data_IF_324873928099
#
_entry.id   IF_324873928099
#
_cell.length_a   1.000
_cell.length_b   1.000
_cell.length_c   1.000
_cell.angle_alpha   90.00
_cell.angle_beta   90.00
_cell.angle_gamma   90.00
#
_symmetry.space_group_name_H-M   'P 1'
#
loop_
_entity.id
_entity.type
_entity.pdbx_description
1 polymer ?
#
# COMPACT_ATOMS: atom_id res chain seq x y z
N UNK A 1 -58.64 -22.96 -70.16
CA UNK A 1 -58.23 -21.95 -70.15
C UNK A 1 -58.11 -20.54 -68.88
N UNK A 2 -56.95 -21.25 -67.71
CA UNK A 2 -56.99 -20.34 -66.70
C UNK A 2 -55.89 -19.66 -66.89
N UNK A 3 -55.66 -18.07 -67.09
CA UNK A 3 -54.27 -18.00 -67.06
C UNK A 3 -53.76 -17.23 -66.04
N UNK A 4 -52.78 -18.01 -65.34
CA UNK A 4 -52.19 -17.04 -64.23
C UNK A 4 -51.23 -16.08 -64.25
N UNK A 5 -51.74 -15.07 -63.68
CA UNK A 5 -50.59 -13.83 -63.70
C UNK A 5 -49.81 -14.18 -62.58
N UNK A 6 -48.64 -13.85 -62.58
CA UNK A 6 -47.22 -13.86 -61.95
C UNK A 6 -47.22 -12.57 -61.39
N UNK A 7 -47.24 -12.05 -59.42
CA UNK A 7 -46.71 -10.84 -59.53
C UNK A 7 -45.54 -10.85 -59.42
N UNK A 8 -45.06 -9.78 -59.48
CA UNK A 8 -43.19 -9.26 -60.44
C UNK A 8 -42.94 -8.44 -58.54
N UNK A 9 -42.17 -9.84 -57.87
CA UNK A 9 -41.32 -8.79 -56.88
C UNK A 9 -40.76 -7.88 -57.31
N UNK A 10 -40.74 -6.59 -57.01
CA UNK A 10 -39.96 -5.52 -56.65
C UNK A 10 -38.66 -5.99 -55.34
N UNK A 11 -37.69 -5.99 -56.03
CA UNK A 11 -36.54 -6.35 -54.49
C UNK A 11 -35.85 -5.01 -54.66
N UNK A 12 -35.96 -4.22 -53.68
CA UNK A 12 -35.24 -3.04 -53.07
C UNK A 12 -33.76 -3.44 -52.45
N UNK A 13 -32.47 -3.25 -52.95
CA UNK A 13 -31.53 -2.93 -52.22
C UNK A 13 -31.41 -3.16 -50.91
N UNK A 14 -31.45 -3.56 -49.61
CA UNK A 14 -31.31 -2.65 -48.60
C UNK A 14 -29.77 -2.53 -48.50
N UNK A 15 -29.61 -1.60 -48.61
CA UNK A 15 -28.04 -0.74 -48.69
C UNK A 15 -28.22 -0.82 -46.62
N UNK A 16 -27.42 -1.90 -46.26
CA UNK A 16 -26.77 -2.01 -44.72
C UNK A 16 -25.77 -0.70 -44.96
N UNK A 17 -25.90 0.09 -44.75
CA UNK A 17 -25.11 1.41 -44.19
C UNK A 17 -24.33 1.07 -43.07
N UNK A 18 -22.99 0.17 -42.88
CA UNK A 18 -22.14 0.48 -42.24
C UNK A 18 -21.53 1.20 -41.61
N UNK A 19 -22.44 2.16 -40.73
CA UNK A 19 -21.73 3.18 -39.95
C UNK A 19 -20.55 2.43 -39.64
N UNK A 20 -19.24 3.51 -40.41
CA UNK A 20 -18.25 3.59 -40.00
C UNK A 20 -18.04 3.63 -38.46
N UNK A 21 -17.35 2.95 -37.43
CA UNK A 21 -17.20 3.49 -35.87
C UNK A 21 -15.93 4.69 -36.14
N UNK A 22 -16.39 6.10 -36.19
CA UNK A 22 -15.56 6.92 -36.37
C UNK A 22 -14.54 6.14 -34.84
N UNK A 23 -13.22 6.45 -35.09
CA UNK A 23 -11.99 6.08 -34.31
C UNK A 23 -12.37 6.94 -33.13
N UNK A 24 -12.21 6.41 -31.81
CA UNK A 24 -12.68 6.86 -30.84
C UNK A 24 -10.87 7.94 -30.48
N UNK A 25 -10.92 9.12 -30.79
CA UNK A 25 -9.64 9.54 -30.45
C UNK A 25 -9.63 9.59 -28.74
N UNK A 26 -8.26 9.01 -28.44
CA UNK A 26 -7.32 9.28 -27.25
C UNK A 26 -7.35 10.13 -26.62
N UNK A 27 -7.38 10.61 -25.21
CA UNK A 27 -7.19 12.16 -24.71
C UNK A 27 -6.32 12.30 -24.86
N UNK A 28 -6.41 14.35 -24.98
CA UNK A 28 -5.33 15.02 -25.46
C UNK A 28 -4.64 15.62 -23.68
N UNK A 29 -3.55 14.87 -23.77
CA UNK A 29 -2.54 15.40 -22.82
C UNK A 29 -2.12 16.78 -22.43
N UNK A 30 -1.92 17.77 -21.84
CA UNK A 30 -1.64 18.75 -21.13
C UNK A 30 -0.08 18.69 -21.36
N UNK A 31 0.65 20.05 -21.63
CA UNK A 31 2.31 19.65 -21.62
C UNK A 31 2.88 19.44 -20.35
N UNK A 32 1.89 19.48 -19.20
CA UNK A 32 2.44 19.25 -18.11
C UNK A 32 2.60 18.21 -17.91
N UNK A 33 1.42 17.33 -18.09
CA UNK A 33 1.20 16.06 -17.45
C UNK A 33 1.90 15.25 -18.59
N UNK A 34 2.38 15.43 -19.92
CA UNK A 34 3.54 14.89 -20.54
C UNK A 34 5.31 14.76 -19.51
N UNK A 35 5.04 15.93 -19.27
CA UNK A 35 5.93 16.35 -18.64
C UNK A 35 6.42 15.36 -17.29
N UNK A 36 5.61 15.06 -16.74
CA UNK A 36 5.17 14.17 -15.39
C UNK A 36 5.12 12.59 -16.22
N UNK A 37 4.44 12.19 -17.21
CA UNK A 37 4.78 11.20 -17.99
C UNK A 37 6.41 10.60 -17.77
N UNK A 38 6.56 11.86 -18.75
CA UNK A 38 8.37 11.67 -19.28
C UNK A 38 9.29 11.78 -17.66
N UNK A 39 8.57 11.97 -16.68
CA UNK A 39 10.15 12.23 -15.62
C UNK A 39 9.88 10.52 -14.80
N UNK A 40 8.45 10.05 -15.12
CA UNK A 40 7.91 8.58 -14.24
C UNK A 40 8.76 7.74 -15.41
N UNK A 41 8.85 7.83 -16.86
CA UNK A 41 9.00 6.92 -17.93
C UNK A 41 10.89 6.80 -17.54
N UNK A 42 11.17 7.83 -16.67
CA UNK A 42 13.24 8.03 -17.03
C UNK A 42 13.40 7.65 -15.89
N UNK A 43 12.53 8.01 -14.66
CA UNK A 43 12.58 7.18 -13.52
C UNK A 43 12.62 5.84 -13.13
N UNK A 44 11.53 5.35 -13.91
CA UNK A 44 11.24 3.93 -13.78
C UNK A 44 12.62 2.95 -14.81
N UNK A 45 12.87 3.48 -15.86
CA UNK A 45 13.84 3.07 -16.53
C UNK A 45 15.30 3.31 -15.97
N UNK A 46 15.45 3.92 -14.98
CA UNK A 46 16.75 4.55 -14.39
C UNK A 46 17.03 3.69 -13.09
N UNK A 47 15.96 2.63 -12.56
CA UNK A 47 15.66 1.81 -11.52
C UNK A 47 16.62 0.22 -11.82
N UNK A 48 17.01 -0.09 -10.85
CA UNK A 48 17.70 -1.18 -10.93
C UNK A 48 16.56 -2.44 -11.37
N UNK A 49 16.99 -3.16 -12.42
CA UNK A 49 16.38 -4.79 -12.85
C UNK A 49 16.81 -6.10 -12.13
N UNK A 50 18.12 -5.88 -11.29
CA UNK A 50 18.66 -6.89 -11.75
C UNK A 50 17.91 -8.00 -9.99
N UNK A 51 18.20 -9.08 -11.10
CA UNK A 51 17.64 -10.55 -10.38
C UNK A 51 18.43 -10.94 -9.27
N UNK A 52 17.75 -11.21 -7.82
CA UNK A 52 18.32 -11.62 -7.19
C UNK A 52 17.88 -13.19 -6.89
N UNK A 53 19.09 -13.93 -6.55
CA UNK A 53 18.93 -15.49 -6.32
C UNK A 53 19.69 -15.56 -4.63
N UNK A 54 19.70 -16.71 -4.09
CA UNK A 54 20.54 -17.43 -3.23
C UNK A 54 21.90 -16.75 -3.24
N UNK A 55 22.73 -16.59 -4.62
CA UNK A 55 24.28 -16.43 -4.48
C UNK A 55 24.54 -14.95 -4.14
N UNK A 56 23.63 -14.08 -5.25
CA UNK A 56 24.00 -12.85 -5.43
C UNK A 56 23.11 -11.58 -4.17
N UNK A 57 22.00 -12.07 -3.17
CA UNK A 57 21.38 -11.36 -2.28
C UNK A 57 22.16 -11.17 -1.20
N UNK A 58 23.09 -11.58 -0.39
CA UNK A 58 23.50 -10.91 0.83
C UNK A 58 25.16 -10.75 0.18
N UNK A 59 25.01 -9.68 1.32
CA UNK A 59 26.75 -9.72 1.84
C UNK A 59 27.34 -10.46 2.84
N UNK A 60 26.69 -11.31 3.93
CA UNK A 60 26.98 -12.01 4.62
C UNK A 60 26.00 -12.90 4.69
N UNK A 61 26.64 -14.43 3.97
CA UNK A 61 25.17 -15.29 3.66
C UNK A 61 24.71 -16.10 5.21
N UNK A 62 23.49 -16.16 5.39
CA UNK A 62 22.65 -16.66 6.84
C UNK A 62 22.76 -17.95 7.18
N UNK A 63 23.28 -18.53 8.52
CA UNK A 63 23.16 -19.73 9.02
C UNK A 63 21.96 -20.21 9.33
N UNK A 64 21.37 -20.72 8.67
CA UNK A 64 19.59 -21.32 8.67
C UNK A 64 19.50 -22.09 9.95
N UNK A 65 20.59 -23.33 10.19
CA UNK A 65 20.20 -24.22 11.35
C UNK A 65 21.14 -23.54 12.74
N UNK A 66 21.70 -24.75 13.33
CA UNK A 66 22.43 -24.59 14.69
C UNK A 66 23.46 -23.72 14.13
N UNK A 67 23.69 -22.87 15.51
CA UNK A 67 24.35 -21.54 15.43
C UNK A 67 23.89 -20.56 14.48
N UNK A 68 22.73 -19.99 14.72
CA UNK A 68 21.75 -19.61 13.83
C UNK A 68 22.56 -17.98 13.52
N UNK A 69 22.78 -17.96 12.45
CA UNK A 69 22.80 -16.36 12.15
C UNK A 69 21.84 -15.66 11.19
N UNK A 70 21.59 -14.22 10.98
CA UNK A 70 20.55 -13.80 10.13
C UNK A 70 21.34 -13.30 8.47
N UNK A 71 22.94 -13.33 8.82
CA UNK A 71 23.55 -12.50 7.73
C UNK A 71 23.07 -11.29 7.57
N UNK A 72 23.84 -10.87 6.71
CA UNK A 72 23.11 -9.18 5.87
C UNK A 72 22.90 -9.05 4.52
N UNK A 73 21.98 -8.54 4.04
CA UNK A 73 21.72 -8.28 2.73
C UNK A 73 22.87 -7.47 2.03
N UNK A 74 23.09 -7.50 0.45
CA UNK A 74 23.91 -6.82 -0.33
C UNK A 74 23.07 -5.61 -0.08
N UNK A 75 23.95 -4.48 0.29
CA UNK A 75 23.08 -3.26 0.19
C UNK A 75 22.77 -2.76 -1.09
N UNK A 76 22.60 -3.29 -2.03
CA UNK A 76 22.33 -3.01 -3.80
C UNK A 76 20.77 -3.10 -3.40
N UNK A 77 20.44 -4.45 -2.70
CA UNK A 77 19.28 -4.86 -2.67
C UNK A 77 18.58 -3.87 -2.39
N UNK A 78 18.65 -3.74 -0.61
CA UNK A 78 18.83 -2.85 0.09
C UNK A 78 17.89 -1.41 -0.28
N UNK A 79 18.77 -0.92 -1.45
CA UNK A 79 18.77 0.61 -2.17
C UNK A 79 17.36 0.31 -3.35
N UNK A 80 17.61 -0.95 -4.05
CA UNK A 80 16.94 -0.79 -4.83
C UNK A 80 15.63 -1.27 -4.68
N UNK A 81 14.91 -1.47 -3.28
CA UNK A 81 14.08 -2.16 -2.83
C UNK A 81 13.27 -0.71 -2.49
N UNK A 82 14.23 0.14 -1.88
CA UNK A 82 13.93 1.74 -1.05
C UNK A 82 13.56 2.74 -2.39
N UNK A 83 13.98 2.56 -3.80
CA UNK A 83 14.13 3.01 -4.46
C UNK A 83 12.87 3.15 -5.41
N UNK A 84 12.47 1.57 -5.57
CA UNK A 84 11.00 1.36 -5.94
C UNK A 84 10.17 1.88 -5.49
N UNK A 85 9.70 1.44 -4.00
CA UNK A 85 9.34 2.08 -3.36
C UNK A 85 9.14 3.76 -2.56
N UNK A 86 9.74 4.46 -3.10
CA UNK A 86 10.05 6.04 -3.21
C UNK A 86 9.25 6.55 -4.64
N UNK A 87 9.75 5.42 -5.26
CA UNK A 87 9.26 6.19 -6.91
C UNK A 87 7.78 5.69 -6.84
N UNK A 88 7.64 4.33 -6.71
CA UNK A 88 5.67 4.40 -6.35
C UNK A 88 5.43 5.25 -5.34
N UNK A 89 5.90 5.82 -4.45
CA UNK A 89 4.95 7.33 -3.49
C UNK A 89 5.24 8.09 -4.00
N UNK A 90 5.98 8.41 -4.82
CA UNK A 90 5.95 9.73 -5.78
C UNK A 90 4.81 9.71 -6.79
N UNK A 91 4.53 8.39 -7.39
CA UNK A 91 3.08 8.10 -7.93
C UNK A 91 1.94 8.72 -7.68
N UNK A 92 1.93 8.97 -6.54
CA UNK A 92 0.87 9.02 -4.77
C UNK A 92 1.05 10.44 -4.80
N UNK A 93 2.14 11.26 -4.88
CA UNK A 93 2.35 12.27 -4.59
C UNK A 93 2.63 12.23 -2.94
N UNK A 94 3.08 11.11 -2.62
CA UNK A 94 3.52 11.18 -1.12
C UNK A 94 4.81 10.66 -0.78
N UNK A 95 5.50 11.54 0.09
CA UNK A 95 6.62 11.88 0.63
C UNK A 95 7.30 10.45 0.80
N UNK A 96 8.85 10.38 0.03
CA UNK A 96 10.03 9.49 0.13
C UNK A 96 10.16 9.27 1.75
N UNK A 97 10.22 7.75 1.77
CA UNK A 97 10.87 7.22 3.15
C UNK A 97 12.07 6.81 3.08
N UNK A 98 12.83 6.83 4.49
CA UNK A 98 14.30 6.43 4.26
C UNK A 98 14.41 4.90 5.20
N UNK A 99 15.39 4.14 4.62
CA UNK A 99 15.75 2.97 5.16
C UNK A 99 16.66 3.16 6.69
N UNK A 100 16.23 1.98 7.49
CA UNK A 100 17.29 2.52 8.68
C UNK A 100 18.08 0.99 8.82
N UNK A 101 19.30 1.38 9.53
CA UNK A 101 19.82 -0.13 9.91
C UNK A 101 19.81 -1.30 10.41
N UNK A 102 19.42 -0.18 11.48
CA UNK A 102 18.57 -1.02 12.65
C UNK A 102 17.19 -1.77 12.48
N UNK A 103 16.40 -0.96 11.62
CA UNK A 103 15.06 -1.75 11.16
C UNK A 103 15.70 -3.39 10.12
N UNK A 104 16.54 -2.30 9.19
CA UNK A 104 16.87 -3.52 8.46
C UNK A 104 17.44 -5.04 8.64
N UNK A 105 18.48 -4.64 10.03
CA UNK A 105 18.40 -5.88 10.91
C UNK A 105 17.61 -6.68 11.17
N UNK A 106 16.68 -6.13 11.89
CA UNK A 106 15.05 -6.62 12.27
C UNK A 106 14.75 -7.75 11.17
N UNK A 107 14.31 -6.72 10.21
CA UNK A 107 13.77 -7.31 9.01
C UNK A 107 14.47 -8.03 8.53
N UNK A 108 15.60 -8.33 8.29
CA UNK A 108 16.73 -9.68 7.85
C UNK A 108 16.83 -10.27 8.99
N UNK A 109 16.53 -10.34 10.62
CA UNK A 109 16.50 -11.71 10.95
C UNK A 109 15.65 -11.92 11.27
N UNK A 110 14.39 -11.46 10.98
CA UNK A 110 12.54 -11.76 10.99
C UNK A 110 12.67 -12.74 9.29
N UNK A 111 13.16 -12.21 8.50
CA UNK A 111 13.28 -13.12 6.76
C UNK A 111 14.16 -14.32 7.30
N UNK A 112 15.13 -14.56 8.20
CA UNK A 112 16.04 -15.16 8.01
C UNK A 112 15.64 -16.63 9.19
N UNK A 113 14.84 -15.86 10.18
CA UNK A 113 13.90 -17.14 10.82
C UNK A 113 12.59 -17.48 10.38
N UNK A 114 11.84 -16.99 9.12
CA UNK A 114 10.91 -17.39 8.25
C UNK A 114 11.50 -18.87 7.17
N UNK A 115 12.94 -18.40 7.02
CA UNK A 115 13.59 -18.62 6.06
C UNK A 115 14.47 -20.52 6.77
N UNK A 116 14.95 -20.24 7.98
CA UNK A 116 15.18 -21.51 8.58
C UNK A 116 13.90 -22.09 9.48
N UNK A 117 12.89 -21.88 9.33
CA UNK A 117 11.50 -22.65 9.56
C UNK A 117 10.80 -22.75 8.60
N UNK A 118 11.02 -22.56 7.14
CA UNK A 118 10.43 -22.49 5.63
C UNK A 118 9.05 -22.47 5.61
N UNK A 119 9.09 -21.38 6.88
CA UNK A 119 7.35 -20.68 6.67
C UNK A 119 6.69 -21.45 5.57
N UNK A 120 5.30 -21.54 5.79
CA UNK A 120 4.69 -22.00 4.41
C UNK A 120 3.83 -21.00 3.91
N UNK A 121 4.06 -20.60 2.78
CA UNK A 121 4.06 -19.16 1.79
C UNK A 121 2.37 -19.02 1.67
N UNK A 122 1.73 -20.06 2.04
CA UNK A 122 0.68 -20.04 1.44
C UNK A 122 -0.59 -20.40 2.68
N UNK A 123 -0.22 -19.63 4.16
CA UNK A 123 -1.04 -19.13 4.75
C UNK A 123 -0.08 -17.69 5.62
N UNK A 124 -1.33 -17.21 6.38
CA UNK A 124 -0.79 -16.18 7.06
C UNK A 124 0.26 -16.23 7.78
N UNK A 125 1.30 -15.39 7.31
CA UNK A 125 2.71 -15.54 8.88
C UNK A 125 2.87 -14.59 8.94
N UNK A 126 1.79 -13.23 9.59
CA UNK A 126 1.96 -12.42 10.21
C UNK A 126 2.24 -12.97 11.43
N UNK A 127 2.96 -13.05 12.54
CA UNK A 127 3.61 -13.07 13.91
C UNK A 127 3.34 -14.72 13.82
N UNK A 128 3.94 -15.60 12.52
CA UNK A 128 4.31 -16.71 12.65
C UNK A 128 3.08 -17.37 13.38
N UNK A 129 1.83 -17.45 13.32
CA UNK A 129 0.56 -17.71 14.24
C UNK A 129 0.85 -19.63 14.59
N UNK A 130 1.22 -19.94 13.62
CA UNK A 130 0.57 -21.63 13.53
C UNK A 130 2.53 -22.05 13.28
N UNK A 131 3.55 -21.56 13.47
CA UNK A 131 4.88 -21.78 13.55
C UNK A 131 5.56 -22.16 14.82
N UNK A 132 6.42 -23.34 14.99
CA UNK A 132 6.47 -23.37 16.55
C UNK A 132 8.54 -23.19 16.39
N UNK A 133 8.75 -22.00 17.39
CA UNK A 133 10.18 -21.99 17.43
C UNK A 133 11.15 -22.78 18.04
N UNK A 134 12.02 -23.47 16.39
CA UNK A 134 13.17 -24.37 16.77
C UNK A 134 14.36 -23.84 17.79
N UNK A 135 14.46 -25.39 18.83
CA UNK A 135 15.59 -25.04 19.71
C UNK A 135 16.48 -24.29 19.60
N UNK A 136 17.47 -24.24 17.92
CA UNK A 136 18.44 -23.36 18.14
C UNK A 136 18.26 -22.03 17.46
N UNK A 137 17.06 -21.02 17.56
CA UNK A 137 16.72 -20.21 17.89
C UNK A 137 16.52 -19.70 18.93
N UNK A 138 16.93 -18.52 18.99
CA UNK A 138 17.03 -17.90 20.45
C UNK A 138 15.50 -17.85 21.29
N UNK A 139 14.60 -17.50 22.00
CA UNK A 139 13.50 -16.71 22.53
C UNK A 139 13.40 -15.40 22.18
N UNK A 140 14.52 -14.72 22.12
CA UNK A 140 14.48 -12.85 22.02
C UNK A 140 14.32 -13.09 20.30
N UNK A 141 14.86 -13.85 20.17
CA UNK A 141 15.26 -13.68 18.47
C UNK A 141 13.68 -14.55 17.51
N UNK A 142 12.95 -15.01 17.98
CA UNK A 142 11.92 -15.64 17.81
C UNK A 142 10.84 -14.48 17.94
N UNK A 143 10.75 -13.94 19.13
CA UNK A 143 10.07 -12.91 19.56
C UNK A 143 10.11 -11.87 19.33
N UNK A 144 11.82 -11.77 18.48
CA UNK A 144 11.42 -10.34 17.14
C UNK A 144 11.04 -10.64 15.76
N UNK A 145 11.24 -12.10 15.81
CA UNK A 145 10.57 -12.40 13.94
C UNK A 145 9.22 -12.42 14.54
N UNK A 146 8.40 -12.62 15.29
CA UNK A 146 7.05 -12.31 15.56
C UNK A 146 6.28 -10.87 15.73
N UNK A 147 7.04 -9.95 16.26
CA UNK A 147 7.28 -8.93 16.00
C UNK A 147 6.89 -7.90 14.60
N UNK A 148 8.00 -8.29 14.17
CA UNK A 148 8.42 -7.77 13.03
C UNK A 148 7.37 -8.06 12.10
N UNK A 149 7.51 -9.38 11.96
CA UNK A 149 6.36 -9.95 11.02
C UNK A 149 4.86 -9.89 10.78
N UNK A 150 4.47 -9.02 12.32
CA UNK A 150 3.01 -8.80 12.56
C UNK A 150 2.74 -7.32 12.00
N UNK A 151 4.03 -6.59 11.52
CA UNK A 151 4.31 -5.40 11.68
C UNK A 151 4.41 -4.62 9.96
N UNK A 152 5.14 -6.19 9.23
CA UNK A 152 5.53 -5.73 8.03
C UNK A 152 4.74 -6.29 6.79
N UNK A 153 4.88 -5.77 5.63
CA UNK A 153 4.80 -6.59 4.35
C UNK A 153 5.60 -7.63 4.20
N UNK A 154 5.08 -8.65 3.92
CA UNK A 154 5.34 -10.13 3.45
C UNK A 154 5.58 -10.54 1.99
N UNK A 155 6.25 -10.98 1.36
CA UNK A 155 6.11 -11.72 0.04
C UNK A 155 7.05 -12.80 0.07
N UNK A 156 6.76 -13.77 -0.40
CA UNK A 156 7.06 -15.07 -0.96
C UNK A 156 7.48 -15.28 -2.04
N UNK A 157 8.51 -15.59 -2.52
CA UNK A 157 8.51 -16.22 -4.15
C UNK A 157 9.61 -17.13 -4.29
N UNK A 158 9.33 -17.64 -5.31
CA UNK A 158 10.54 -19.14 -5.50
C UNK A 158 11.23 -18.82 -6.88
N UNK A 159 10.98 -17.62 -7.25
CA UNK A 159 11.95 -17.40 -8.86
C UNK A 159 12.91 -16.23 -8.22
N UNK A 160 13.91 -16.26 -9.09
CA UNK A 160 15.06 -15.13 -8.62
C UNK A 160 14.42 -13.35 -9.51
N UNK A 161 13.50 -13.02 -8.70
CA UNK A 161 13.01 -12.30 -9.08
C UNK A 161 13.53 -10.61 -8.82
N UNK A 162 13.20 -9.03 -9.32
CA UNK A 162 14.45 -8.34 -8.90
C UNK A 162 13.52 -7.56 -7.51
N UNK A 163 14.05 -6.79 -6.99
CA UNK A 163 13.86 -6.18 -6.10
C UNK A 163 12.80 -4.93 -6.04
N UNK A 164 12.35 -4.93 -7.74
CA UNK A 164 11.52 -4.06 -7.80
C UNK A 164 9.93 -5.34 -8.31
N UNK A 165 10.42 -6.32 -8.54
CA UNK A 165 8.96 -7.41 -9.13
C UNK A 165 8.31 -7.29 -7.53
N UNK A 166 9.40 -7.72 -6.58
CA UNK A 166 8.58 -7.55 -5.15
C UNK A 166 7.91 -6.53 -4.04
N UNK A 167 8.39 -5.22 -4.87
CA UNK A 167 7.45 -3.80 -4.14
C UNK A 167 6.42 -3.76 -5.11
N UNK A 168 6.09 -4.32 -6.45
CA UNK A 168 5.32 -4.20 -7.17
C UNK A 168 4.08 -5.28 -7.29
N UNK A 169 4.59 -6.24 -6.83
CA UNK A 169 3.76 -7.02 -6.09
C UNK A 169 2.86 -6.43 -4.82
N UNK A 170 3.31 -6.32 -3.93
CA UNK A 170 2.76 -5.99 -2.56
C UNK A 170 2.15 -4.43 -3.16
N UNK A 171 2.47 -4.02 -3.78
CA UNK A 171 1.94 -2.61 -4.25
C UNK A 171 0.36 -2.90 -5.28
N UNK A 172 0.62 -3.82 -6.14
CA UNK A 172 -0.69 -4.20 -7.05
C UNK A 172 -1.79 -5.15 -6.01
N UNK A 173 -0.69 -5.67 -4.98
CA UNK A 173 -2.05 -6.96 -4.34
C UNK A 173 -2.18 -8.02 -4.92
N UNK A 174 -1.37 -8.35 -5.95
CA UNK A 174 -2.33 -9.52 -7.02
C UNK A 174 -2.23 -10.72 -6.64
N UNK A 175 -0.92 -11.03 -5.29
CA UNK A 175 -0.87 -12.54 -4.88
C UNK A 175 -1.65 -12.29 -3.65
N UNK A 176 -2.40 -11.34 -3.00
CA UNK A 176 -2.83 -11.42 -1.75
C UNK A 176 -3.41 -13.33 -1.28
N UNK A 177 -2.99 -13.25 -0.37
CA UNK A 177 -3.67 -14.77 0.43
C UNK A 177 -5.17 -14.27 1.01
N UNK A 178 -5.27 -13.21 1.58
CA UNK A 178 -6.60 -12.60 2.09
C UNK A 178 -7.97 -12.44 1.51
N UNK A 179 -7.56 -12.68 0.06
CA UNK A 179 -8.80 -12.28 -0.98
C UNK A 179 -7.96 -10.88 -1.39
N UNK A 180 -9.64 -10.43 -1.88
CA UNK A 180 -9.29 -8.83 -2.36
C UNK A 180 -8.87 -7.78 -1.69
N UNK A 181 -8.84 -7.58 -0.19
CA UNK A 181 -8.38 -6.62 0.71
C UNK A 181 -6.62 -5.86 -0.31
N UNK A 182 -6.15 -4.71 -0.20
CA UNK A 182 -5.65 -3.64 -0.61
C UNK A 182 -4.41 -3.23 0.53
N UNK A 183 -4.31 -4.42 1.64
CA UNK A 183 -3.58 -3.99 2.96
C UNK A 183 -2.10 -4.27 2.69
N UNK A 184 -1.64 -4.92 1.68
CA UNK A 184 -0.14 -4.19 1.60
C UNK A 184 0.26 -3.14 0.84
N UNK A 185 -0.15 -2.68 0.06
CA UNK A 185 -0.37 -1.20 -0.67
C UNK A 185 -1.03 -0.38 0.27
N UNK A 186 -1.73 -0.53 1.18
CA UNK A 186 -2.31 0.69 1.95
C UNK A 186 -1.09 1.00 2.90
N UNK A 187 -0.51 -0.01 3.38
CA UNK A 187 0.83 0.16 4.39
C UNK A 187 1.77 0.63 3.43
N UNK A 188 2.54 0.70 2.21
CA UNK A 188 2.83 1.04 1.20
C UNK A 188 2.78 2.56 1.22
N UNK A 189 1.43 2.80 1.09
CA UNK A 189 1.20 3.90 0.69
C UNK A 189 0.61 4.70 1.41
N UNK A 190 0.69 4.30 3.01
CA UNK A 190 0.32 4.92 4.42
C UNK A 190 1.12 6.62 4.05
N UNK A 191 0.33 7.55 4.19
CA UNK A 191 -0.01 9.24 4.05
C UNK A 191 0.80 9.48 5.33
N UNK A 192 1.58 9.02 6.30
CA UNK A 192 2.18 8.75 7.85
C UNK A 192 3.50 8.21 7.44
N UNK A 193 3.38 7.53 6.88
CA UNK A 193 4.66 6.45 7.27
C UNK A 193 6.11 7.44 6.53
N UNK A 194 7.19 7.11 7.56
CA UNK A 194 7.93 7.73 8.10
C UNK A 194 9.79 6.97 7.61
N UNK A 195 9.37 5.71 7.61
CA UNK A 195 10.45 4.67 7.04
C UNK A 195 9.98 3.31 7.06
N UNK A 196 11.00 2.48 5.82
CA UNK A 196 10.37 1.29 6.01
C UNK A 196 11.87 0.70 5.96
N UNK A 197 11.96 -0.81 6.32
CA UNK A 197 12.85 -1.97 6.65
C UNK A 197 12.73 -3.09 5.55
N UNK A 198 13.88 -3.67 5.27
CA UNK A 198 13.92 -4.70 4.60
C UNK A 198 14.93 -5.69 4.72
N UNK A 199 14.31 -6.86 4.89
CA UNK A 199 15.01 -8.07 5.10
C UNK A 199 14.27 -8.74 3.96
N UNK A 200 15.35 -10.10 3.72
CA UNK A 200 14.90 -11.39 2.58
C UNK A 200 15.93 -12.56 3.01
N UNK A 201 15.28 -13.57 3.01
CA UNK A 201 16.40 -14.79 3.30
C UNK A 201 15.77 -15.85 2.19
N UNK A 202 16.41 -17.13 1.69
CA UNK A 202 16.35 -17.99 0.92
C UNK A 202 16.25 -19.29 2.38
N UNK A 203 14.77 -19.65 2.08
CA UNK A 203 14.84 -21.26 2.64
C UNK A 203 15.36 -22.24 2.04
N UNK A 204 15.22 -23.50 2.78
CA UNK A 204 15.82 -24.64 1.99
C UNK A 204 14.98 -24.77 1.08
N UNK A 205 13.68 -24.70 1.19
CA UNK A 205 12.41 -25.14 0.61
C UNK A 205 12.49 -23.79 -1.24
N UNK A 206 13.33 -23.19 -1.51
CA UNK A 206 13.61 -22.05 -2.34
C UNK A 206 12.73 -21.01 -2.27
N UNK A 207 12.21 -20.72 -1.62
CA UNK A 207 11.12 -19.86 -1.48
C UNK A 207 12.04 -18.86 -0.99
N UNK A 208 12.39 -17.29 -1.24
CA UNK A 208 12.98 -16.13 -0.77
C UNK A 208 11.57 -15.40 0.15
N UNK A 209 12.12 -14.99 1.59
CA UNK A 209 10.97 -14.91 2.32
C UNK A 209 11.53 -13.10 2.36
N UNK A 210 10.44 -11.98 2.06
CA UNK A 210 11.12 -10.53 1.83
C UNK A 210 9.83 -10.44 3.00
N UNK A 211 10.61 -9.30 3.86
CA UNK A 211 9.85 -8.68 4.51
C UNK A 211 10.62 -7.25 4.67
N UNK A 212 9.04 -6.42 4.48
CA UNK A 212 9.07 -4.54 4.55
C UNK A 212 8.24 -4.62 6.13
N UNK A 213 9.22 -4.05 6.57
CA UNK A 213 8.50 -3.33 7.96
C UNK A 213 8.02 -2.10 7.66
N UNK A 214 6.40 -2.18 7.77
CA UNK A 214 5.93 -0.71 7.66
C UNK A 214 5.33 0.13 8.68
N UNK A 215 4.36 -0.50 9.88
CA UNK A 215 4.47 -0.44 10.88
C UNK A 215 5.60 0.40 11.82
N UNK A 216 5.49 1.89 12.07
CA UNK A 216 6.67 2.44 13.20
C UNK A 216 5.82 2.90 14.20
N UNK A 217 6.77 2.33 15.58
CA UNK A 217 5.83 3.19 16.60
C UNK A 217 5.78 4.74 16.37
N UNK A 218 4.92 5.67 16.57
CA UNK A 218 5.01 7.00 15.96
C UNK A 218 3.92 7.10 14.54
N UNK A 219 4.27 6.71 13.96
CA UNK A 219 3.40 7.21 12.48
C UNK A 219 1.58 7.47 13.03
N UNK A 220 1.72 6.66 13.48
CA UNK A 220 -0.10 6.87 13.69
C UNK A 220 -0.02 8.03 14.29
N UNK A 221 0.45 8.65 14.72
CA UNK A 221 0.58 10.27 15.54
C UNK A 221 0.68 11.57 14.42
N UNK A 222 1.72 10.36 13.56
CA UNK A 222 2.46 12.12 12.76
C UNK A 222 1.10 12.15 12.11
N UNK A 223 0.69 13.92 11.49
CA UNK A 223 0.15 14.35 10.54
C UNK A 223 0.17 13.67 9.39
N UNK A 224 -1.18 13.53 8.33
CA UNK A 224 -0.88 12.83 7.77
C UNK A 224 -0.37 13.54 6.26
N UNK A 225 0.34 13.08 5.53
CA UNK A 225 1.07 14.30 4.13
C UNK A 225 -0.04 14.26 2.74
N UNK A 226 -1.04 13.63 2.97
CA UNK A 226 -2.31 14.26 2.17
C UNK A 226 -3.64 13.34 2.99
N UNK A 227 -4.55 14.06 2.17
CA UNK A 227 -5.94 13.66 2.73
C UNK A 227 -6.91 12.41 1.98
N UNK A 228 -6.11 11.79 0.60
CA UNK A 228 -6.61 10.95 -0.04
C UNK A 228 -5.41 10.36 -0.45
N UNK A 229 -5.31 8.94 -0.77
CA UNK A 229 -4.75 8.21 -1.69
C UNK A 229 -5.55 7.15 -2.80
N UNK A 230 -6.29 7.27 -3.84
CA UNK A 230 -6.65 6.86 -5.00
C UNK A 230 -5.41 5.66 -5.27
N UNK A 231 -6.02 4.44 -6.11
CA UNK A 231 -5.43 3.19 -7.04
C UNK A 231 -6.26 3.13 -7.93
N UNK A 232 -6.15 3.85 -8.93
CA UNK A 232 -5.30 4.72 -9.63
C UNK A 232 -5.02 6.03 -9.15
N UNK A 233 -3.77 6.50 -8.70
CA UNK A 233 -3.86 8.35 -8.37
C UNK A 233 -4.68 9.08 -9.68
N UNK A 234 -4.81 10.16 -9.04
CA UNK A 234 -5.51 11.07 -10.66
C UNK A 234 -4.37 11.70 -10.76
N UNK A 235 -4.43 12.17 -12.10
CA UNK A 235 -3.50 12.66 -12.96
C UNK A 235 -3.00 11.89 -13.63
N UNK A 236 -1.39 11.42 -14.15
CA UNK A 236 -1.21 10.56 -15.00
C UNK A 236 -1.25 9.10 -13.90
N UNK A 237 -1.36 8.21 -14.65
CA UNK A 237 -1.06 6.79 -13.97
C UNK A 237 -0.90 5.72 -15.06
N UNK A 238 0.20 4.44 -14.49
CA UNK A 238 0.87 4.06 -15.75
C UNK A 238 -0.21 2.87 -15.54
N UNK A 239 -0.49 2.38 -16.97
CA UNK A 239 -1.34 1.27 -17.06
C UNK A 239 -0.84 -0.09 -16.96
N UNK A 240 0.56 -0.01 -16.81
CA UNK A 240 1.45 -1.30 -16.63
C UNK A 240 0.34 -2.06 -15.16
N UNK A 241 0.56 -1.16 -14.24
CA UNK A 241 -0.03 -1.45 -12.82
C UNK A 241 -1.33 -1.51 -12.36
N UNK A 242 -2.55 -1.68 -13.98
CA UNK A 242 -3.50 -1.85 -13.22
C UNK A 242 -3.69 -3.21 -14.71
N UNK A 243 -2.30 -3.57 -15.04
CA UNK A 243 -2.85 -4.92 -16.35
C UNK A 243 -2.09 -5.93 -15.37
N UNK A 244 -3.41 -7.08 -14.98
CA UNK A 244 -3.18 -8.19 -14.16
C UNK A 244 -4.80 -9.01 -13.58
N UNK A 245 -4.83 -10.07 -14.04
CA UNK A 245 -5.77 -10.70 -12.92
C UNK A 245 -6.14 -10.26 -11.57
N UNK A 246 -6.72 -9.96 -10.92
CA UNK A 246 -7.36 -10.12 -9.44
C UNK A 246 -6.50 -8.52 -8.66
N UNK A 247 -6.31 -7.37 -9.74
CA UNK A 247 -5.87 -6.03 -9.25
C UNK A 247 -6.83 -4.94 -8.70
N UNK A 248 -7.05 -5.14 -7.53
CA UNK A 248 -8.20 -4.54 -6.93
C UNK A 248 -7.91 -2.92 -7.43
N UNK A 249 -8.66 -1.43 -7.54
CA UNK A 249 -8.94 -0.71 -7.10
C UNK A 249 -9.10 -0.30 -5.88
N UNK A 250 -8.58 0.77 -5.30
CA UNK A 250 -8.71 1.25 -4.05
C UNK A 250 -8.92 3.04 -3.95
N UNK A 251 -9.39 2.98 -2.40
CA UNK A 251 -9.72 4.81 -2.10
C UNK A 251 -9.67 4.55 -0.54
N UNK A 252 -8.70 5.46 -0.49
CA UNK A 252 -7.95 5.56 1.31
C UNK A 252 -8.05 6.96 1.22
N UNK A 253 -8.60 6.83 2.65
CA UNK A 253 -8.43 8.69 3.39
C UNK A 253 -8.25 8.05 4.74
N UNK A 254 -7.56 9.56 4.73
CA UNK A 254 -6.10 9.48 5.93
C UNK A 254 -7.10 9.94 7.40
N UNK A 255 -8.21 10.89 7.44
CA UNK A 255 -8.96 11.09 8.06
C UNK A 255 -10.47 11.49 8.42
N UNK A 256 -10.78 11.30 7.01
CA UNK A 256 -12.32 11.06 6.62
C UNK A 256 -13.10 9.62 6.57
N UNK A 257 -13.71 9.58 7.84
CA UNK A 257 -14.61 8.61 7.89
C UNK A 257 -15.91 7.82 7.05
N UNK A 258 -15.54 6.39 6.30
CA UNK A 258 -17.08 6.61 6.15
C UNK A 258 -17.48 4.95 6.22
N UNK A 259 -18.42 4.96 7.19
CA UNK A 259 -18.77 3.24 7.45
C UNK A 259 -19.74 2.58 6.32
N UNK A 260 -19.66 3.16 5.46
CA UNK A 260 -20.83 2.88 4.58
C UNK A 260 -20.12 2.53 2.88
N UNK A 261 -20.50 1.17 2.60
CA UNK A 261 -19.73 1.22 1.31
C UNK A 261 -20.51 1.91 -0.11
N UNK A 262 -19.55 2.88 -0.86
CA UNK A 262 -20.54 3.95 -1.64
C UNK A 262 -20.75 2.91 -3.07
N UNK A 263 -21.23 3.37 -3.87
CA UNK A 263 -21.64 3.20 -5.38
C UNK A 263 -20.44 3.74 -5.77
N UNK A 264 -19.54 3.17 -6.57
CA UNK A 264 -18.41 3.78 -7.19
C UNK A 264 -18.59 3.26 -8.87
N UNK A 265 -18.51 4.23 -9.55
CA UNK A 265 -18.88 4.01 -11.19
C UNK A 265 -17.21 4.73 -11.62
N UNK A 266 -16.75 4.03 -12.75
CA UNK A 266 -15.67 4.16 -13.45
C UNK A 266 -16.01 4.43 -15.11
N UNK A 267 -16.12 6.07 -15.14
CA UNK A 267 -16.50 6.37 -16.92
C UNK A 267 -14.76 6.48 -18.05
N UNK A 268 -14.88 5.82 -18.94
CA UNK A 268 -13.92 6.16 -19.83
C UNK A 268 -14.26 7.15 -20.49
N UNK A 269 -13.98 8.50 -20.35
CA UNK A 269 -14.29 9.97 -20.49
C UNK A 269 -13.96 9.73 -21.99
N UNK A 270 -13.28 9.42 -22.76
CA UNK A 270 -13.14 9.05 -24.02
C UNK A 270 -13.76 8.38 -25.18
N UNK A 271 -14.84 7.71 -24.76
CA UNK A 271 -16.08 6.41 -25.13
C UNK A 271 -17.24 6.82 -24.66
N UNK A 272 -16.96 7.75 -23.61
CA UNK A 272 -18.05 8.06 -22.87
C UNK A 272 -18.65 6.63 -21.98
N UNK A 273 -18.52 5.13 -22.12
CA UNK A 273 -18.79 4.53 -21.59
C UNK A 273 -18.64 4.20 -20.04
N UNK A 274 -19.99 4.23 -19.23
CA UNK A 274 -19.54 3.83 -17.73
C UNK A 274 -20.08 2.40 -17.30
N UNK A 275 -19.13 2.66 -16.22
CA UNK A 275 -19.08 1.37 -15.47
C UNK A 275 -19.55 0.98 -14.24
N UNK A 276 -19.93 0.04 -13.48
CA UNK A 276 -20.09 -0.14 -12.39
C UNK A 276 -18.92 -0.70 -11.54
N UNK A 277 -18.72 -0.46 -10.60
CA UNK A 277 -17.75 -1.23 -10.03
C UNK A 277 -18.18 -2.30 -9.20
N UNK A 278 -17.64 -3.73 -8.86
CA UNK A 278 -17.81 -4.74 -8.45
C UNK A 278 -17.18 -5.04 -7.32
N UNK A 279 -17.86 -5.79 -6.34
CA UNK A 279 -17.65 -6.20 -5.09
C UNK A 279 -16.97 -5.12 -4.14
N UNK A 280 -17.78 -4.08 -4.03
CA UNK A 280 -16.83 -2.82 -3.45
C UNK A 280 -16.79 -3.08 -1.79
N UNK A 281 -15.89 -3.09 -1.54
CA UNK A 281 -15.67 -3.65 0.24
C UNK A 281 -15.27 -2.38 0.79
N UNK A 282 -15.33 -2.53 1.98
CA UNK A 282 -14.71 -1.03 3.41
C UNK A 282 -14.17 -2.53 4.55
N UNK A 283 -12.64 -1.83 4.03
CA UNK A 283 -12.06 -2.85 5.40
C UNK A 283 -11.25 -1.69 6.08
N UNK A 284 -11.60 -0.59 6.65
CA UNK A 284 -11.11 0.55 7.82
C UNK A 284 -11.29 -0.53 8.83
N UNK A 285 -11.80 -1.26 9.47
CA UNK A 285 -11.93 -2.38 10.90
C UNK A 285 -10.60 -2.25 10.65
N UNK A 286 -9.70 -2.40 9.79
CA UNK A 286 -8.32 -3.42 9.72
C UNK A 286 -7.02 -2.37 10.47
N UNK A 287 -7.69 -0.71 9.84
CA UNK A 287 -6.00 -0.35 10.67
C UNK A 287 -5.40 -0.06 9.49
N UNK A 288 -5.45 -0.34 8.07
CA UNK A 288 -4.19 -0.76 7.24
C UNK A 288 -3.95 0.84 7.05
N UNK A 289 -2.81 0.94 6.50
CA UNK A 289 -2.16 2.28 6.75
C UNK A 289 -2.04 3.33 7.55
N UNK A 290 -2.88 3.24 8.40
CA UNK A 290 -3.41 4.27 9.91
C UNK A 290 -4.20 5.08 8.58
N UNK A 291 -4.98 5.09 7.82
CA UNK A 291 -6.45 5.31 7.00
C UNK A 291 -7.27 5.13 7.77
N UNK A 292 -8.49 5.75 8.17
CA UNK A 292 -9.68 6.51 8.48
C UNK A 292 -10.75 5.40 7.69
N UNK A 293 -10.57 5.36 6.44
CA UNK A 293 -11.57 4.73 5.74
C UNK A 293 -10.48 4.41 4.37
N UNK A 294 -11.16 2.68 3.97
CA UNK A 294 -10.04 2.00 3.27
C UNK A 294 -11.01 1.31 2.74
N UNK A 295 -11.47 1.76 1.47
CA UNK A 295 -12.22 0.96 0.01
C UNK A 295 -11.65 0.17 -0.72
N UNK A 296 -11.92 -0.84 -1.05
CA UNK A 296 -11.19 -1.83 -2.66
C UNK A 296 -12.23 -1.90 -3.45
N UNK A 297 -12.27 -2.27 -4.39
CA UNK A 297 -13.41 -2.52 -6.06
C UNK A 297 -12.29 -2.87 -7.02
N UNK A 298 -13.50 -3.33 -8.12
CA UNK A 298 -12.74 -3.93 -8.84
C UNK A 298 -14.04 -3.48 -10.46
N UNK A 299 -13.23 -2.57 -10.90
CA UNK A 299 -13.93 -2.42 -11.99
C UNK A 299 -14.66 -3.28 -13.19
N UNK A 300 -15.34 -3.33 -13.03
CA UNK A 300 -16.06 -4.63 -14.18
C UNK A 300 -16.09 -4.43 -15.29
N UNK A 301 -15.85 -4.89 -16.09
CA UNK A 301 -16.06 -5.24 -17.81
C UNK A 301 -15.09 -4.29 -18.54
N UNK A 302 -14.52 -2.95 -17.77
CA UNK A 302 -13.72 -2.11 -18.06
C UNK A 302 -12.37 -2.36 -19.17
N UNK A 303 -11.96 -2.70 -20.19
CA UNK A 303 -11.24 -2.20 -20.91
C UNK A 303 -10.06 -1.36 -21.19
N UNK A 304 -9.05 -1.09 -20.11
CA UNK A 304 -7.91 -0.28 -19.83
C UNK A 304 -7.37 -0.07 -21.20
N UNK A 305 -7.62 1.02 -21.69
CA UNK A 305 -6.66 1.44 -23.05
C UNK A 305 -5.54 2.95 -22.76
N UNK A 306 -4.14 2.53 -23.39
CA UNK A 306 -3.70 3.63 -23.18
C UNK A 306 -3.86 5.05 -23.56
N UNK A 307 -3.26 5.71 -23.11
CA UNK A 307 -3.92 7.20 -23.37
C UNK A 307 -5.28 7.94 -23.39
N UNK A 308 -5.83 6.91 -22.90
CA UNK A 308 -7.53 7.49 -22.47
C UNK A 308 -7.75 7.91 -20.81
N UNK A 309 -8.73 8.65 -20.71
CA UNK A 309 -9.04 9.43 -19.59
C UNK A 309 -10.35 8.55 -18.79
N UNK A 310 -9.63 8.57 -17.82
CA UNK A 310 -11.00 7.82 -16.93
C UNK A 310 -11.45 8.60 -15.53
N UNK A 311 -12.68 8.64 -15.29
CA UNK A 311 -13.32 9.27 -13.87
C UNK A 311 -13.99 8.38 -13.02
N UNK A 312 -13.15 8.60 -11.83
CA UNK A 312 -13.77 7.57 -10.63
C UNK A 312 -14.31 8.58 -9.98
N UNK A 313 -16.11 7.89 -9.85
CA UNK A 313 -17.14 8.58 -8.63
C UNK A 313 -17.51 7.72 -7.73
N UNK A 314 -17.05 7.52 -6.10
CA UNK A 314 -17.42 7.09 -5.60
C UNK A 314 -18.45 7.70 -4.65
N UNK A 315 -19.55 7.93 -5.00
CA UNK A 315 -20.77 8.78 -4.20
C UNK A 315 -20.77 9.97 -4.20
N UNK A 316 -20.74 10.49 -3.15
CA UNK A 316 -20.46 11.77 -2.42
C UNK A 316 -19.12 11.41 -2.22
N UNK A 317 -18.21 10.85 -1.87
CA UNK A 317 -16.98 10.51 -1.20
C UNK A 317 -16.23 11.05 -1.74
N UNK A 318 -16.06 10.95 -2.88
CA UNK A 318 -15.27 11.70 -4.07
C UNK A 318 -14.97 10.97 -5.11
N UNK A 319 -14.45 12.45 -5.91
CA UNK A 319 -14.87 12.26 -7.86
C UNK A 319 -13.05 12.30 -8.16
N UNK A 320 -12.89 11.76 -8.92
CA UNK A 320 -11.25 12.03 -9.52
C UNK A 320 -11.27 11.71 -10.60
N UNK A 321 -9.76 12.29 -11.71
CA UNK A 321 -9.82 11.81 -13.42
C UNK A 321 -8.29 11.68 -13.31
N UNK A 322 -7.97 10.38 -14.34
CA UNK A 322 -6.66 10.18 -14.41
C UNK A 322 -6.56 9.81 -15.76
N UNK A 323 -5.37 10.03 -16.24
CA UNK A 323 -5.18 9.60 -17.83
C UNK A 323 -3.92 8.64 -17.63
N UNK A 324 -4.25 7.60 -18.48
CA UNK A 324 -3.57 6.21 -18.34
C UNK A 324 -2.32 6.63 -19.64
N UNK A 325 -1.21 6.39 -19.22
CA UNK A 325 0.41 5.99 -19.99
C UNK A 325 0.93 4.80 -19.86
N UNK A 326 1.93 4.36 -20.64
CA UNK A 326 2.81 3.15 -20.88
C UNK A 326 4.23 3.62 -20.24
N UNK A 327 4.54 2.59 -19.06
CA UNK A 327 5.42 2.87 -18.06
C UNK A 327 6.85 2.77 -18.93
N UNK A 328 6.47 1.78 -19.60
CA UNK A 328 7.49 0.83 -20.16
C UNK A 328 8.14 1.13 -21.48
N UNK A 329 7.37 2.41 -21.91
CA UNK A 329 7.58 2.71 -23.74
C UNK A 329 7.65 4.60 -23.48
N UNK A 330 9.08 5.15 -23.64
CA UNK A 330 9.59 6.53 -23.43
C UNK A 330 9.38 7.11 -24.95
N UNK A 331 9.29 6.42 -25.83
CA UNK A 331 9.06 6.53 -27.61
C UNK A 331 7.53 6.91 -27.56
N UNK A 332 6.46 6.24 -26.77
CA UNK A 332 5.21 6.47 -26.94
C UNK A 332 4.85 8.24 -26.95
N UNK A 333 4.37 8.52 -28.03
CA UNK A 333 3.59 9.67 -27.84
C UNK A 333 1.98 9.60 -28.00
N UNK A 334 1.71 10.71 -27.25
CA UNK A 334 0.18 11.12 -26.99
C UNK A 334 -0.16 12.53 -27.11
N UNK A 335 -1.48 12.59 -27.93
CA UNK A 335 -1.97 13.88 -28.21
C UNK A 335 -1.48 14.81 -27.18
N UNK A 336 -1.49 15.88 -27.82
CA UNK A 336 -1.20 17.50 -26.68
C UNK A 336 -2.80 18.23 -26.85
N UNK A 337 -3.40 18.41 -25.77
CA UNK A 337 -3.60 19.68 -25.89
C UNK A 337 -3.16 21.01 -25.95
N UNK A 338 -3.95 21.91 -26.43
CA UNK A 338 -3.47 23.19 -27.19
C UNK A 338 -2.10 23.71 -27.82
N UNK A 339 -2.07 24.18 -28.62
CA UNK A 339 -1.15 25.06 -29.59
C UNK A 339 0.05 25.15 -28.74
N UNK A 340 1.09 24.14 -28.73
CA UNK A 340 2.53 25.16 -28.17
C UNK A 340 2.55 26.29 -29.02
N UNK A 341 2.64 27.36 -28.49
CA UNK A 341 2.83 28.39 -29.69
C UNK A 341 4.78 28.09 -29.45
N UNK A 342 5.03 27.76 -30.95
CA UNK A 342 6.31 27.91 -31.11
C UNK A 342 7.00 29.48 -31.24
N UNK A 343 7.35 29.63 -29.39
CA UNK A 343 8.20 30.55 -29.60
C UNK A 343 9.65 30.32 -30.36
N UNK A 344 10.02 30.36 -31.50
CA UNK A 344 11.08 30.35 -31.46
C UNK A 344 11.92 31.65 -31.21
N UNK A 345 12.97 32.00 -30.38
CA UNK A 345 13.19 33.27 -29.92
C UNK A 345 13.07 32.90 -28.20
N UNK A 346 13.90 31.89 -27.52
CA UNK A 346 14.63 32.08 -26.62
C UNK A 346 15.93 31.75 -26.68
N UNK A 347 17.00 32.42 -26.09
CA UNK A 347 18.51 32.31 -25.79
C UNK A 347 17.97 30.89 -24.91
N UNK A 348 18.93 29.55 -24.78
CA UNK A 348 19.03 28.77 -23.39
C UNK A 348 19.97 29.74 -22.35
N UNK A 349 18.30 29.42 -21.42
CA UNK A 349 19.06 29.62 -20.18
C UNK A 349 18.85 28.04 -19.83
N UNK A 350 19.81 27.22 -19.71
CA UNK A 350 19.60 25.98 -19.12
C UNK A 350 19.37 26.59 -17.41
N UNK A 351 18.49 26.01 -17.16
CA UNK A 351 17.58 25.36 -15.83
C UNK A 351 18.43 24.25 -15.06
N UNK A 352 19.25 24.90 -14.36
CA UNK A 352 20.48 23.57 -14.04
C UNK A 352 19.51 22.11 -13.50
N UNK A 353 20.13 21.39 -13.51
CA UNK A 353 20.03 20.00 -12.67
C UNK A 353 19.96 20.33 -11.25
N UNK A 354 20.37 20.85 -10.61
CA UNK A 354 20.67 21.55 -9.44
C UNK A 354 19.23 22.45 -8.58
N UNK A 355 18.58 22.78 -9.82
CA UNK A 355 17.35 23.48 -9.30
C UNK A 355 16.26 22.76 -8.83
N UNK A 356 16.18 21.72 -9.53
CA UNK A 356 14.91 20.46 -10.02
C UNK A 356 15.27 19.45 -8.85
N UNK A 357 16.57 19.63 -8.40
CA UNK A 357 16.89 18.50 -7.34
C UNK A 357 17.07 18.93 -5.91
N UNK A 358 17.15 20.64 -6.02
CA UNK A 358 17.04 21.04 -4.35
C UNK A 358 15.77 21.68 -4.06
N UNK A 359 14.54 22.15 -4.40
CA UNK A 359 13.35 22.67 -4.21
C UNK A 359 12.05 21.49 -5.10
N UNK A 360 12.70 20.88 -5.74
CA UNK A 360 11.02 19.98 -6.14
C UNK A 360 10.39 20.66 -7.12
N UNK A 361 9.83 20.50 -8.04
CA UNK A 361 8.53 20.49 -9.19
C UNK A 361 7.31 20.43 -7.87
N UNK A 362 7.33 19.43 -6.97
CA UNK A 362 6.29 19.28 -5.95
C UNK A 362 6.19 20.43 -5.51
N UNK A 363 6.99 21.30 -5.41
CA UNK A 363 6.87 22.82 -4.26
C UNK A 363 5.86 23.64 -5.31
N UNK A 364 6.48 23.73 -6.97
CA UNK A 364 5.76 24.56 -7.76
C UNK A 364 4.59 23.99 -8.03
N UNK A 365 4.34 22.86 -7.63
CA UNK A 365 3.03 21.91 -8.15
C UNK A 365 1.86 22.07 -7.10
N UNK A 366 2.57 22.09 -5.63
CA UNK A 366 1.55 22.42 -4.86
C UNK A 366 0.74 23.89 -4.68
N UNK A 367 1.69 25.11 -5.20
CA UNK A 367 1.17 25.98 -5.66
C UNK A 367 0.05 26.57 -6.23
N UNK A 368 0.01 26.09 -7.59
CA UNK A 368 -0.38 25.99 -8.83
C UNK A 368 -2.31 24.53 -8.65
N UNK A 369 -1.84 23.70 -7.77
CA UNK A 369 -2.80 22.83 -7.35
C UNK A 369 -3.96 23.29 -6.44
N UNK A 370 -3.67 24.32 -5.25
CA UNK A 370 -3.94 25.53 -4.74
C UNK A 370 -5.24 26.02 -5.64
N UNK A 371 -5.09 26.30 -6.99
CA UNK A 371 -5.91 27.10 -7.38
C UNK A 371 -7.58 26.13 -8.45
N UNK A 372 -6.78 24.80 -8.25
CA UNK A 372 -7.88 23.91 -8.69
C UNK A 372 -8.90 23.68 -7.86
N UNK A 373 -8.66 23.68 -6.47
CA UNK A 373 -9.04 23.35 -5.51
C UNK A 373 -10.49 24.19 -4.53
N UNK A 374 -9.75 25.76 -5.65
CA UNK A 374 -11.47 26.31 -4.74
C UNK A 374 -12.54 26.83 -5.90
N UNK A 375 -13.37 25.37 -5.68
CA UNK A 375 -15.01 25.16 -5.99
C UNK A 375 -15.06 25.97 -4.61
N UNK A 376 -15.69 26.90 -4.54
CA UNK A 376 -16.46 27.32 -3.46
C UNK A 376 -18.11 26.35 -2.82
N UNK A 377 -17.11 26.51 -1.67
CA UNK A 377 -18.45 26.12 -0.59
C UNK A 377 -19.38 27.17 -0.32
N UNK A 378 -20.42 27.04 -1.05
CA UNK A 378 -21.43 27.62 -0.78
C UNK A 378 -22.07 27.02 0.85
N UNK A 379 -22.52 28.51 1.50
CA UNK A 379 -22.70 28.55 2.94
C UNK A 379 -23.37 27.95 3.25
N UNK A 380 -23.43 26.25 4.65
CA UNK A 380 -23.92 25.82 4.97
C UNK A 380 -23.93 26.64 6.28
N UNK A 381 -25.60 27.25 6.45
CA UNK A 381 -25.75 27.85 7.84
C UNK A 381 -25.56 26.95 8.77
N UNK A 382 -24.78 26.71 10.20
CA UNK A 382 -24.95 26.05 11.35
C UNK A 382 -25.64 26.72 12.05
N UNK A 383 -26.79 25.67 12.54
CA UNK A 383 -27.80 26.20 13.97
C UNK A 383 -27.14 26.40 14.89
N UNK A 384 -27.08 27.53 15.79
CA UNK A 384 -26.43 27.50 17.05
C UNK A 384 -27.19 26.21 18.31
N UNK A 385 -26.29 25.76 18.75
CA UNK A 385 -26.02 25.07 19.78
C UNK A 385 -25.36 25.50 21.16
N UNK A 386 -25.92 25.76 22.01
CA UNK A 386 -25.90 26.53 23.62
C UNK A 386 -25.17 25.70 24.06
N UNK A 387 -23.75 26.90 24.57
CA UNK A 387 -22.90 26.04 25.57
C UNK A 387 -23.07 26.93 27.00
N UNK A 388 -23.27 26.70 28.53
CA UNK A 388 -23.40 27.60 29.33
C UNK A 388 -22.33 27.94 29.45
N UNK A 389 -21.85 29.49 30.06
CA UNK A 389 -20.86 30.11 30.71
C UNK A 389 -20.44 28.82 32.34
N UNK A 390 -19.12 29.07 32.16
CA UNK A 390 -18.53 28.93 33.59
C UNK A 390 -17.38 29.91 34.12
N UNK A 391 -17.63 30.64 34.74
CA UNK A 391 -16.85 31.90 34.91
C UNK A 391 -14.80 31.44 35.20
N UNK A 392 -13.70 32.49 34.68
CA UNK A 392 -12.49 32.60 34.88
C UNK A 392 -12.79 33.46 36.30
N UNK A 393 -11.68 33.62 37.57
CA UNK A 393 -11.39 34.29 38.23
C UNK A 393 -9.47 33.72 37.78
N UNK A 394 -9.03 35.13 37.91
CA UNK A 394 -7.54 35.28 37.60
C UNK A 394 -7.26 35.68 39.40
N UNK A 395 -5.95 35.22 39.21
CA UNK A 395 -4.39 35.66 40.34
C UNK A 395 -3.64 35.93 39.60
N UNK A 396 -2.73 37.35 40.37
CA UNK A 396 -1.64 38.00 40.29
C UNK A 396 -0.84 36.91 40.97
N UNK A 397 0.77 37.28 40.51
CA UNK A 397 1.94 36.50 40.99
C UNK A 397 2.16 38.25 42.53
N UNK A 398 2.36 37.86 43.48
CA UNK A 398 3.09 38.69 44.06
C UNK A 398 4.90 37.53 44.85
N UNK A 399 5.20 37.91 44.88
CA UNK A 399 6.87 37.66 45.94
C UNK A 399 6.25 38.22 46.93
N UNK A 400 7.13 37.68 47.92
CA UNK A 400 8.75 37.04 48.51
C UNK A 400 8.53 36.63 50.23
N UNK A 401 9.40 36.35 50.44
CA UNK A 401 10.58 36.09 51.64
C UNK A 401 10.60 34.63 52.50
N UNK A 402 11.37 34.40 52.68
CA UNK A 402 12.52 33.78 53.69
C UNK A 402 11.66 33.25 55.11
N UNK A 403 12.27 32.16 55.67
CA UNK A 403 12.82 31.59 56.57
C UNK A 403 13.12 30.49 57.02
N UNK A 404 13.78 29.77 57.52
CA UNK A 404 14.46 28.62 58.44
C UNK A 404 13.75 27.18 58.26
N UNK A 405 14.53 26.36 58.32
CA UNK A 405 14.54 25.28 58.82
C UNK A 405 14.95 25.05 60.37
N UNK A 406 14.76 23.94 60.95
CA UNK A 406 14.96 22.75 61.49
C UNK A 406 14.71 21.30 61.73
N UNK A 407 14.92 19.84 61.22
CA UNK A 407 14.35 18.88 61.69
C UNK A 407 13.86 18.00 62.41
N UNK A 408 13.56 16.84 62.46
CA UNK A 408 13.74 15.54 62.85
C UNK A 408 13.00 14.56 63.02
N UNK A 409 13.16 13.46 62.46
CA UNK A 409 13.60 12.25 63.03
C UNK A 409 12.36 11.51 63.73
N UNK A 410 12.41 10.36 63.00
CA UNK A 410 12.25 8.87 63.60
C UNK A 410 10.60 8.47 63.43
N UNK A 411 10.11 7.45 63.69
CA UNK A 411 10.61 5.70 63.15
C UNK A 411 8.97 5.31 63.46
N UNK A 412 9.62 4.14 62.53
CA UNK A 412 8.45 2.94 62.56
C UNK A 412 7.22 2.66 63.28
N UNK A 413 6.26 1.72 63.27
CA UNK A 413 6.91 0.31 62.65
C UNK A 413 5.41 -0.46 62.41
N UNK A 414 5.28 -1.72 61.93
CA UNK A 414 4.58 -2.81 61.66
C UNK A 414 3.17 -3.04 62.11
N UNK A 415 2.47 -3.92 61.40
CA UNK A 415 2.01 -5.08 61.39
C UNK A 415 1.11 -5.71 60.85
N UNK A 416 1.44 -6.91 59.76
CA UNK A 416 0.83 -8.23 60.31
C UNK A 416 -0.70 -8.90 60.77
N UNK A 417 -1.13 -9.28 60.36
CA UNK A 417 -2.09 -10.46 60.26
C UNK A 417 -2.67 -10.58 59.06
N UNK A 418 -2.26 -12.17 58.21
CA UNK A 418 -3.04 -13.66 58.74
C UNK A 418 -4.50 -13.57 58.30
N UNK A 419 -4.66 -14.11 56.99
CA UNK A 419 -5.07 -15.81 57.28
C UNK A 419 -6.42 -15.65 56.73
N UNK A 420 -7.09 -16.95 56.19
CA UNK A 420 -6.60 -18.02 55.42
C UNK A 420 -8.06 -19.02 55.22
N UNK A 421 -7.68 -19.86 54.12
CA UNK A 421 -8.58 -21.26 54.15
C UNK A 421 -9.83 -21.00 52.55
N UNK A 422 -10.25 -22.02 52.05
CA UNK A 422 -9.52 -23.49 52.12
C UNK A 422 -9.75 -24.30 50.54
N UNK A 423 -8.93 -25.31 50.58
CA UNK A 423 -9.36 -26.27 49.50
C UNK A 423 -10.96 -27.14 48.84
N UNK A 424 -10.63 -27.39 47.52
CA UNK A 424 -11.35 -28.59 47.55
C UNK A 424 -10.77 -29.34 46.66
N UNK A 425 -10.26 -30.46 46.53
CA UNK A 425 -9.41 -31.27 45.82
C UNK A 425 -10.53 -32.20 45.65
N UNK A 426 -10.56 -33.66 44.04
CA UNK A 426 -10.54 -34.51 44.27
C UNK A 426 -10.49 -35.40 42.76
N UNK A 427 -9.46 -36.07 42.53
CA UNK A 427 -8.90 -36.85 41.56
C UNK A 427 -9.98 -37.85 41.51
N UNK A 428 -10.16 -38.98 40.04
CA UNK A 428 -9.66 -39.91 40.03
C UNK A 428 -9.33 -40.88 38.72
N UNK A 429 -8.43 -41.59 39.38
CA UNK A 429 -8.18 -42.33 38.53
C UNK A 429 -8.64 -43.91 38.26
N UNK A 430 -8.91 -44.96 37.67
CA UNK A 430 -8.69 -46.28 37.44
C UNK A 430 -9.37 -47.06 35.89
N UNK A 431 -9.32 -47.88 35.32
CA UNK A 431 -7.77 -48.62 35.01
C UNK A 431 -8.42 -49.81 34.10
N UNK A 432 -7.35 -50.36 33.25
CA UNK A 432 -7.15 -51.95 32.71
C UNK A 432 -7.79 -52.05 31.42
N UNK A 433 -6.90 -52.33 30.69
CA UNK A 433 -6.51 -54.07 30.26
C UNK A 433 -7.25 -54.81 29.71
N UNK A 434 -7.29 -55.46 28.78
CA UNK A 434 -5.74 -56.09 27.70
C UNK A 434 -6.35 -57.10 26.56
N UNK A 435 -5.65 -56.85 25.39
CA UNK A 435 -5.09 -58.02 24.81
C UNK A 435 -5.22 -57.68 23.06
N UNK A 436 -3.87 -57.66 22.40
CA UNK A 436 -2.60 -59.33 22.28
C UNK A 436 -3.38 -59.54 20.87
N UNK A 437 -2.16 -59.65 19.65
CA UNK A 437 -2.14 -60.38 18.87
C UNK A 437 -3.33 -60.41 17.49
N UNK A 438 -2.62 -60.75 16.18
CA UNK A 438 -1.78 -60.74 15.55
C UNK A 438 -1.67 -60.49 14.25
N UNK A 439 -0.20 -60.43 13.58
CA UNK A 439 -0.03 -61.39 12.34
C UNK A 439 -0.28 -60.82 10.64
N UNK A 440 0.66 -60.63 10.09
CA UNK A 440 0.79 -60.75 8.21
C UNK A 440 -0.21 -60.55 7.65
N UNK A 441 0.12 -59.60 6.69
CA UNK A 441 1.16 -60.11 5.27
C UNK A 441 0.30 -60.08 3.97
N UNK A 442 0.56 -59.55 2.96
CA UNK A 442 0.20 -60.06 1.79
C UNK A 442 -0.97 -58.29 0.77
N UNK A 443 -0.62 -57.89 0.33
CA UNK A 443 0.26 -58.11 -1.13
C UNK A 443 0.30 -56.56 -1.53
#
# INVERSE_FOLDING_TARGET
MIMRRKPILLTIPLLLGFALATPVKAAAFTPQELAEVRRFQTEYAALDKTAYSAQNLYAVKPSLKQNFKAGTLNQAYVASQLAYINYYRDLFGLKAVKATASGNKNAQTTAAVMAAINANPFVNQHGLPTDKRPAFISKKTWLLAQDVSSAANLNFNASNQSAGDVITDLLTDRYNLSGSDTGHRAWLLSTRLSKISVGAAYGTNGYRYSVNQVLNLGDAYASPSREMVAYPNAGVFPIELLNGKNIAWSLYFSTKFCSKTPKITVTDDDTHKTYAAKTVANYSSYGFGNFQTVLTYYPANLKLTDGHQYTVRAGKLATYSFKLFKQSDATRSYATSGKVASSSTSKSKKVSQKVLNDKGLAKYLYKVGKNISTIKSSKITTTKSVTKKAAKKTSAKKKTKKSKKPAAKKKTKSSKKKASSKKKAKASKKAKKSKKTSKKAKK
#
